data_IF_879455449879
#
_entry.id   IF_879455449879
#
_cell.length_a   1.000
_cell.length_b   1.000
_cell.length_c   1.000
_cell.angle_alpha   90.00
_cell.angle_beta   90.00
_cell.angle_gamma   90.00
#
_symmetry.space_group_name_H-M   'P 1'
#
loop_
_entity.id
_entity.type
_entity.pdbx_description
1 polymer ?
#
# COMPACT_ATOMS: atom_id res chain seq x y z
N UNK A 1 21.90 -8.83 16.37
CA UNK A 1 21.01 -7.67 15.82
C UNK A 1 19.68 -8.87 15.24
N UNK A 2 18.78 -7.57 16.01
CA UNK A 2 17.38 -8.18 16.17
C UNK A 2 17.09 -7.69 14.75
N UNK A 3 15.86 -8.16 13.28
CA UNK A 3 15.32 -8.10 12.50
C UNK A 3 13.88 -8.09 12.38
N UNK A 4 12.84 -6.98 12.42
CA UNK A 4 11.24 -7.61 12.87
C UNK A 4 10.55 -7.19 11.77
N UNK A 5 9.82 -7.92 11.64
CA UNK A 5 8.68 -7.80 10.65
C UNK A 5 7.34 -7.03 10.68
N UNK A 6 6.84 -6.26 10.05
CA UNK A 6 5.67 -5.34 10.78
C UNK A 6 4.50 -5.97 11.19
N UNK A 7 4.07 -5.83 12.13
CA UNK A 7 2.97 -6.30 13.09
C UNK A 7 1.66 -5.53 13.29
N UNK A 8 1.97 -4.21 13.10
CA UNK A 8 0.61 -3.79 13.27
C UNK A 8 0.77 -2.79 12.72
N UNK A 9 -0.29 -3.17 10.89
CA UNK A 9 0.14 -2.16 9.44
C UNK A 9 -1.51 -1.31 9.88
N UNK A 10 -0.98 0.20 9.38
CA UNK A 10 -1.89 1.12 9.47
C UNK A 10 -3.14 1.31 8.70
N UNK A 11 -4.34 1.59 9.56
CA UNK A 11 -5.32 1.25 8.46
C UNK A 11 -5.87 -0.06 8.75
N UNK A 12 -5.32 -1.21 9.29
CA UNK A 12 -5.96 -2.27 9.89
C UNK A 12 -6.23 -2.31 11.62
N UNK A 13 -5.86 -1.47 12.31
CA UNK A 13 -5.99 -1.73 13.63
C UNK A 13 -5.83 -2.22 14.30
N UNK A 14 -5.28 -3.40 14.09
CA UNK A 14 -4.92 -4.69 14.65
C UNK A 14 -3.28 -5.27 14.22
N UNK A 15 -3.11 -6.32 14.87
CA UNK A 15 -1.87 -6.87 14.67
C UNK A 15 -1.86 -7.89 13.69
N UNK A 16 -2.51 -7.36 12.17
CA UNK A 16 -2.59 -7.88 11.05
C UNK A 16 -1.11 -8.65 9.88
N UNK A 17 -0.13 -8.18 10.29
CA UNK A 17 0.81 -8.46 9.06
C UNK A 17 0.57 -10.17 9.10
N UNK A 18 1.32 -10.04 7.84
CA UNK A 18 0.86 -11.42 7.06
C UNK A 18 2.60 -12.57 7.31
N UNK A 19 2.84 -12.76 8.65
CA UNK A 19 3.99 -12.78 9.03
C UNK A 19 3.64 -14.56 8.89
N UNK A 20 3.25 -15.20 8.37
CA UNK A 20 2.43 -16.88 8.22
C UNK A 20 3.02 -17.10 6.16
N UNK A 21 3.15 -15.90 5.73
CA UNK A 21 3.36 -15.66 3.96
C UNK A 21 4.49 -15.55 4.28
N UNK A 22 5.51 -15.38 5.29
CA UNK A 22 7.24 -15.26 4.86
C UNK A 22 7.54 -16.33 4.80
N UNK A 23 8.55 -16.96 3.82
CA UNK A 23 9.13 -17.92 3.65
C UNK A 23 10.72 -17.48 2.96
N UNK A 24 11.11 -18.69 2.92
CA UNK A 24 12.58 -18.76 2.49
C UNK A 24 13.99 -17.65 2.86
N UNK A 25 13.25 -16.87 3.96
CA UNK A 25 13.89 -16.74 4.71
C UNK A 25 15.65 -16.76 4.84
N UNK A 26 16.89 -15.78 4.47
CA UNK A 26 18.02 -15.77 4.16
C UNK A 26 18.50 -14.78 4.92
N UNK A 27 19.60 -14.96 5.44
CA UNK A 27 20.47 -13.90 5.76
C UNK A 27 21.74 -13.81 5.32
N UNK A 28 22.89 -13.06 4.99
CA UNK A 28 24.13 -13.33 4.38
C UNK A 28 24.92 -11.78 4.47
N UNK A 29 26.02 -12.00 5.19
CA UNK A 29 27.09 -10.77 5.56
C UNK A 29 28.64 -11.13 4.78
N UNK A 30 29.50 -10.85 3.70
CA UNK A 30 30.32 -10.76 3.48
C UNK A 30 30.71 -11.96 2.31
N UNK A 31 29.40 -12.53 2.13
CA UNK A 31 29.60 -13.58 1.10
C UNK A 31 29.37 -14.59 1.95
N UNK A 32 29.11 -15.15 3.55
CA UNK A 32 28.38 -15.86 4.27
C UNK A 32 27.17 -16.07 4.81
N UNK A 33 26.64 -17.34 4.93
CA UNK A 33 25.05 -17.40 5.19
C UNK A 33 25.78 -16.66 6.53
N UNK A 34 24.77 -16.37 7.67
CA UNK A 34 24.34 -15.74 8.80
C UNK A 34 23.41 -16.61 9.66
N UNK A 35 23.74 -17.15 10.77
CA UNK A 35 22.98 -17.71 11.54
C UNK A 35 22.10 -17.19 12.01
N UNK A 36 20.53 -17.65 12.21
CA UNK A 36 19.76 -16.66 12.41
C UNK A 36 18.74 -17.65 13.05
N UNK A 37 18.13 -16.89 14.50
CA UNK A 37 17.05 -17.84 14.80
C UNK A 37 15.55 -17.05 15.33
N UNK A 38 14.69 -17.39 14.81
CA UNK A 38 13.04 -16.96 15.18
C UNK A 38 12.96 -16.28 16.65
N UNK A 39 12.53 -15.33 17.37
CA UNK A 39 12.42 -15.57 18.66
C UNK A 39 11.28 -16.15 19.09
N UNK A 40 11.47 -16.94 20.29
CA UNK A 40 10.45 -17.99 20.70
C UNK A 40 9.25 -17.30 21.01
N UNK A 41 9.31 -15.99 21.17
CA UNK A 41 8.07 -15.66 22.07
C UNK A 41 7.46 -14.82 20.74
N UNK A 42 8.04 -13.64 20.20
CA UNK A 42 7.75 -13.03 19.23
C UNK A 42 7.95 -13.21 17.82
N UNK A 43 6.91 -13.93 17.46
CA UNK A 43 7.59 -14.46 16.29
C UNK A 43 7.21 -13.58 15.03
N UNK A 44 7.26 -12.41 15.33
CA UNK A 44 7.24 -11.42 14.12
C UNK A 44 9.02 -10.83 14.40
N UNK A 45 10.07 -11.25 15.08
CA UNK A 45 11.35 -10.88 15.17
C UNK A 45 12.30 -12.01 15.18
N UNK A 46 13.40 -11.37 14.26
CA UNK A 46 14.62 -12.61 14.08
C UNK A 46 15.88 -12.12 14.58
N UNK A 47 16.79 -12.97 15.65
CA UNK A 47 17.75 -12.41 15.63
C UNK A 47 19.03 -13.26 14.62
N UNK A 48 19.79 -12.23 14.39
CA UNK A 48 20.51 -12.91 13.67
C UNK A 48 22.33 -12.57 14.08
N UNK A 49 23.16 -13.59 14.01
CA UNK A 49 24.33 -12.87 14.58
C UNK A 49 25.45 -12.88 13.30
N UNK A 50 25.69 -11.57 13.46
CA UNK A 50 26.64 -10.28 12.80
C UNK A 50 28.12 -10.78 12.82
N UNK A 51 28.70 -11.47 12.77
CA UNK A 51 30.46 -10.81 12.83
C UNK A 51 30.57 -9.85 12.92
N UNK A 52 32.00 -9.08 13.45
CA UNK A 52 32.26 -8.39 14.15
C UNK A 52 33.16 -7.64 12.69
N UNK A 53 32.59 -6.37 12.29
CA UNK A 53 33.77 -5.79 11.41
C UNK A 53 32.71 -5.73 10.06
N UNK A 54 31.76 -6.25 10.17
CA UNK A 54 30.48 -6.45 8.90
C UNK A 54 30.04 -5.23 8.80
N UNK A 55 29.66 -4.11 7.91
CA UNK A 55 28.75 -3.14 7.95
C UNK A 55 27.54 -3.05 6.71
N UNK A 56 27.31 -4.20 6.01
CA UNK A 56 26.18 -4.82 5.25
C UNK A 56 25.67 -6.11 5.64
N UNK A 57 24.69 -6.41 5.35
CA UNK A 57 23.60 -7.57 5.47
C UNK A 57 22.88 -7.55 4.44
N UNK A 58 22.50 -8.50 3.33
CA UNK A 58 21.55 -8.80 2.60
C UNK A 58 20.96 -9.30 3.30
N UNK A 59 19.75 -9.40 2.73
CA UNK A 59 18.17 -10.46 3.57
C UNK A 59 17.54 -10.44 2.04
N UNK A 60 17.23 -12.12 2.23
CA UNK A 60 16.44 -12.24 0.58
C UNK A 60 15.41 -13.05 1.60
N UNK A 61 14.17 -12.92 1.57
CA UNK A 61 12.78 -13.94 1.47
C UNK A 61 11.70 -13.94 0.61
N UNK A 62 10.45 -14.86 0.38
CA UNK A 62 9.68 -14.51 -0.29
C UNK A 62 8.19 -14.25 0.02
N UNK A 63 7.68 -13.55 -0.13
CA UNK A 63 6.31 -13.86 0.51
C UNK A 63 5.09 -14.79 -0.33
N UNK A 64 4.32 -15.14 0.18
CA UNK A 64 3.12 -15.89 -0.14
C UNK A 64 2.25 -15.36 -0.72
N UNK A 65 1.70 -14.83 -2.58
CA UNK A 65 0.77 -13.77 -2.64
C UNK A 65 -1.07 -14.59 -3.04
N UNK A 66 -0.73 -15.93 -2.42
CA UNK A 66 -2.26 -16.60 -2.23
C UNK A 66 -2.46 -15.99 -0.75
N UNK A 67 -2.57 -16.12 0.03
CA UNK A 67 -3.00 -15.24 0.76
C UNK A 67 -3.05 -14.14 1.29
N UNK A 68 -3.64 -13.59 2.00
CA UNK A 68 -4.36 -11.91 2.39
C UNK A 68 -3.14 -11.15 2.48
N UNK A 69 -3.28 -9.97 1.74
CA UNK A 69 -2.66 -8.80 1.93
C UNK A 69 -2.46 -8.20 2.70
N UNK A 70 -2.02 -7.83 3.71
CA UNK A 70 -2.40 -6.88 5.33
C UNK A 70 -3.67 -6.17 4.95
N UNK A 71 -4.45 -6.89 5.25
CA UNK A 71 -6.24 -6.14 5.30
C UNK A 71 -7.27 -6.93 4.31
N UNK A 72 -6.92 -7.24 3.17
CA UNK A 72 -7.33 -7.61 2.42
C UNK A 72 -7.99 -9.31 2.09
N UNK A 73 -9.21 -9.49 1.82
CA UNK A 73 -9.69 -10.83 1.87
C UNK A 73 -9.39 -11.59 0.99
N UNK A 74 -8.00 -12.24 0.36
CA UNK A 74 -7.61 -12.37 -0.36
C UNK A 74 -6.26 -12.57 -1.24
N UNK A 75 -5.93 -13.41 -2.13
CA UNK A 75 -4.74 -13.29 -2.68
C UNK A 75 -4.48 -11.68 -3.22
N UNK A 76 -2.80 -11.42 -2.92
CA UNK A 76 -2.04 -10.09 -3.36
C UNK A 76 -1.91 -10.28 -4.98
N UNK A 77 -1.96 -11.22 -5.77
CA UNK A 77 -1.90 -11.34 -6.61
C UNK A 77 -2.47 -12.58 -7.98
N UNK A 78 -1.85 -12.13 -8.73
CA UNK A 78 -3.08 -13.12 -10.07
C UNK A 78 -1.76 -13.46 -11.07
N UNK A 79 -2.22 -13.89 -12.27
CA UNK A 79 -1.16 -14.29 -13.09
C UNK A 79 -0.90 -13.14 -14.40
N UNK A 80 -1.83 -12.03 -14.00
CA UNK A 80 -1.77 -10.81 -14.91
C UNK A 80 -1.66 -9.66 -13.65
N UNK A 81 -2.03 -9.52 -13.08
CA UNK A 81 -1.96 -8.45 -11.81
C UNK A 81 -0.96 -8.64 -10.79
N UNK A 82 -0.35 -7.38 -9.89
CA UNK A 82 0.06 -7.72 -8.05
C UNK A 82 -0.40 -6.54 -7.88
N UNK A 83 -1.17 -6.82 -6.16
CA UNK A 83 -1.09 -5.41 -5.31
C UNK A 83 -0.21 -6.32 -4.33
N UNK A 84 0.92 -4.65 -3.95
CA UNK A 84 2.13 -4.87 -3.62
C UNK A 84 1.93 -3.75 -2.33
N UNK A 85 1.75 -4.47 -1.26
CA UNK A 85 1.48 -3.93 0.47
C UNK A 85 3.43 -3.99 0.62
N UNK A 86 4.28 -3.07 0.49
CA UNK A 86 5.43 -3.20 1.03
C UNK A 86 5.85 -3.59 2.41
N UNK A 87 5.11 -3.57 3.60
CA UNK A 87 5.01 -4.32 4.69
C UNK A 87 4.96 -5.53 4.52
N UNK A 88 4.72 -6.38 3.51
CA UNK A 88 4.71 -7.62 2.85
C UNK A 88 6.23 -8.24 3.07
N UNK A 89 6.77 -7.16 2.85
CA UNK A 89 8.11 -7.61 1.56
C UNK A 89 9.41 -6.84 2.28
N UNK A 90 9.25 -6.18 3.90
CA UNK A 90 10.25 -5.63 4.59
C UNK A 90 10.75 -6.09 5.89
N UNK A 91 11.91 -6.11 5.96
CA UNK A 91 12.30 -6.65 7.73
C UNK A 91 12.75 -5.38 7.87
N UNK A 92 12.72 -4.68 9.28
CA UNK A 92 13.19 -3.85 9.50
C UNK A 92 14.45 -3.94 11.27
N UNK A 93 15.40 -3.03 10.40
CA UNK A 93 15.88 -3.13 12.47
C UNK A 93 14.99 -2.91 13.93
N UNK A 94 15.34 -3.59 14.40
CA UNK A 94 14.69 -3.28 16.02
C UNK A 94 15.05 -2.43 16.59
N UNK A 95 14.21 -1.12 17.16
CA UNK A 95 14.12 -0.23 18.01
C UNK A 95 14.82 1.22 17.03
N UNK A 96 14.32 0.70 15.76
CA UNK A 96 14.36 2.31 15.10
C UNK A 96 12.85 2.98 14.89
N UNK A 97 13.06 4.13 15.02
CA UNK A 97 11.79 4.70 14.26
C UNK A 97 11.35 4.53 12.84
N UNK A 98 10.34 4.12 12.51
CA UNK A 98 10.25 4.07 10.93
C UNK A 98 10.63 5.45 10.17
N UNK A 99 10.32 6.13 10.63
CA UNK A 99 10.56 7.59 10.36
C UNK A 99 12.12 7.73 9.94
N UNK A 100 12.76 7.05 10.83
CA UNK A 100 14.43 7.02 10.87
C UNK A 100 15.18 6.19 10.03
N UNK A 101 14.08 5.26 8.94
CA UNK A 101 14.91 4.09 8.26
C UNK A 101 14.70 4.43 6.65
N UNK A 102 15.95 4.86 6.56
CA UNK A 102 15.79 5.67 5.21
C UNK A 102 15.86 4.11 4.10
N UNK A 103 15.23 4.06 3.32
CA UNK A 103 15.21 3.07 2.30
C UNK A 103 15.17 3.76 0.58
N UNK A 104 15.59 3.33 -0.27
CA UNK A 104 15.48 3.14 -1.82
C UNK A 104 14.63 1.67 -2.31
N UNK A 105 14.06 2.01 -2.81
CA UNK A 105 12.85 1.06 -2.86
C UNK A 105 12.90 0.43 -4.70
N UNK A 106 12.80 -0.45 -4.67
CA UNK A 106 12.88 -0.85 -6.08
C UNK A 106 12.34 -1.88 -6.44
N UNK A 107 11.52 -2.14 -7.65
CA UNK A 107 10.69 -3.71 -8.31
C UNK A 107 11.36 -3.88 -9.42
N UNK A 108 11.51 -5.45 -9.94
CA UNK A 108 11.09 -5.88 -11.17
C UNK A 108 10.00 -6.49 -11.49
N UNK A 109 8.87 -5.79 -12.43
CA UNK A 109 8.08 -6.22 -12.77
C UNK A 109 7.93 -7.35 -14.15
N UNK A 110 7.00 -7.76 -14.37
CA UNK A 110 7.08 -8.77 -15.53
C UNK A 110 7.01 -8.35 -16.83
N UNK A 111 7.84 -7.99 -17.72
CA UNK A 111 8.32 -7.62 -19.16
C UNK A 111 6.43 -7.38 -19.71
N UNK A 112 6.43 -5.89 -19.85
CA UNK A 112 5.41 -5.01 -20.40
C UNK A 112 4.12 -4.58 -19.23
N UNK A 113 4.36 -5.44 -18.17
CA UNK A 113 3.73 -4.54 -17.08
C UNK A 113 3.86 -3.04 -16.65
N UNK A 114 2.81 -2.76 -16.66
CA UNK A 114 2.94 -1.03 -15.86
C UNK A 114 2.20 -0.65 -14.87
N UNK A 115 2.35 0.26 -13.70
CA UNK A 115 2.15 0.10 -12.70
C UNK A 115 1.72 1.78 -12.10
N UNK A 116 1.04 1.38 -11.14
CA UNK A 116 0.43 2.72 -10.22
C UNK A 116 1.25 2.94 -8.83
N UNK A 117 1.73 4.41 -8.64
CA UNK A 117 1.82 4.15 -7.01
C UNK A 117 2.13 5.57 -6.48
N UNK A 118 1.82 6.05 -5.75
CA UNK A 118 2.27 7.10 -5.07
C UNK A 118 3.77 7.97 -4.57
N UNK A 119 4.62 6.81 -4.88
CA UNK A 119 6.43 7.06 -4.80
C UNK A 119 6.79 7.44 -5.99
N UNK A 120 7.46 8.65 -5.85
CA UNK A 120 8.16 8.94 -7.08
C UNK A 120 9.44 8.49 -7.55
N UNK A 121 9.02 8.10 -8.89
CA UNK A 121 10.13 7.35 -9.39
C UNK A 121 11.77 7.82 -9.90
N UNK A 122 12.86 7.33 -9.67
CA UNK A 122 14.15 7.55 -9.67
C UNK A 122 14.56 7.22 -11.15
N UNK A 123 14.87 6.04 -11.55
CA UNK A 123 14.99 6.00 -12.67
C UNK A 123 14.32 4.42 -13.17
N UNK A 124 14.78 4.44 -14.15
CA UNK A 124 14.10 2.99 -14.92
C UNK A 124 15.52 2.33 -15.65
N UNK A 125 15.84 1.17 -15.63
CA UNK A 125 17.22 0.49 -15.87
C UNK A 125 17.17 -1.48 -16.04
N UNK A 126 17.01 -1.83 -17.06
CA UNK A 126 17.28 -3.41 -16.86
C UNK A 126 16.34 -3.75 -16.59
N UNK A 127 14.87 -3.29 -16.66
CA UNK A 127 13.31 -3.85 -16.03
C UNK A 127 13.24 -3.46 -14.63
N UNK A 128 14.20 -3.03 -14.04
CA UNK A 128 13.87 -2.43 -12.74
C UNK A 128 13.42 -0.82 -12.57
N UNK A 129 12.26 -0.79 -11.89
CA UNK A 129 12.06 0.60 -11.47
C UNK A 129 12.59 1.13 -10.18
N UNK A 130 13.09 2.18 -10.03
CA UNK A 130 13.97 2.83 -8.67
C UNK A 130 12.81 3.63 -8.39
N UNK A 131 12.56 3.92 -7.04
CA UNK A 131 12.03 4.96 -6.62
C UNK A 131 12.87 5.97 -5.78
N UNK A 132 12.89 6.98 -5.56
CA UNK A 132 13.03 8.14 -4.59
C UNK A 132 13.41 7.43 -3.72
N UNK A 133 14.97 7.90 -2.84
CA UNK A 133 15.37 7.87 -1.43
C UNK A 133 13.60 8.12 -0.81
N UNK A 134 13.19 7.26 0.20
CA UNK A 134 12.03 7.25 1.54
C UNK A 134 12.39 7.04 3.01
N UNK A 135 11.62 7.67 3.54
CA UNK A 135 11.66 6.75 4.96
C UNK A 135 10.98 5.30 4.85
N UNK A 136 10.80 4.52 5.50
CA UNK A 136 10.45 3.28 5.84
C UNK A 136 8.56 3.55 6.37
N UNK A 137 8.79 4.76 7.00
CA UNK A 137 6.93 5.42 6.69
C UNK A 137 6.27 5.39 5.77
N UNK A 138 6.94 5.45 4.94
CA UNK A 138 6.46 6.23 3.42
C UNK A 138 6.51 5.52 2.62
N UNK A 139 7.66 4.58 2.37
CA UNK A 139 7.52 3.02 1.59
C UNK A 139 5.87 2.16 2.17
N UNK A 140 5.87 1.86 3.64
CA UNK A 140 4.63 1.25 3.84
C UNK A 140 3.66 1.89 3.54
N UNK A 141 3.54 3.55 3.27
CA UNK A 141 2.21 4.10 3.21
C UNK A 141 2.03 4.47 1.46
N UNK A 142 3.00 3.90 0.68
CA UNK A 142 2.89 4.02 -0.58
C UNK A 142 2.78 2.84 -1.80
N UNK A 143 1.38 2.31 -1.34
CA UNK A 143 1.78 0.67 -2.16
C UNK A 143 1.96 1.04 -3.16
N UNK A 144 1.78 -0.88 -4.54
CA UNK A 144 1.71 -0.21 -5.94
C UNK A 144 1.24 -1.50 -5.85
N UNK A 145 0.34 -0.67 -7.41
CA UNK A 145 -0.20 -1.86 -8.54
C UNK A 145 0.35 -2.12 -9.60
N UNK A 146 0.11 -3.04 -10.33
CA UNK A 146 1.00 -3.63 -11.06
C UNK A 146 -0.09 -4.59 -11.93
N UNK A 147 -0.05 -4.86 -13.75
CA UNK A 147 -0.35 -5.36 -13.98
C UNK A 147 0.12 -5.37 -15.63
N UNK A 148 -0.62 -6.38 -16.20
CA UNK A 148 -0.23 -6.21 -18.02
C UNK A 148 -1.83 -5.88 -18.83
N UNK A 149 -2.94 -5.07 -17.68
CA UNK A 149 -4.00 -4.58 -18.39
C UNK A 149 -3.70 -3.46 -17.11
N UNK A 150 -3.73 -2.16 -18.06
CA UNK A 150 -3.13 -0.80 -17.01
C UNK A 150 -3.64 0.32 -18.33
N UNK A 151 -4.69 1.40 -16.94
CA UNK A 151 -5.00 2.48 -17.55
C UNK A 151 -4.81 3.52 -16.40
N UNK A 152 -4.00 4.61 -16.62
CA UNK A 152 -3.86 5.76 -16.06
C UNK A 152 -4.90 6.62 -16.86
N UNK A 153 -5.57 7.70 -15.54
CA UNK A 153 -7.00 8.75 -15.51
C UNK A 153 -6.40 9.82 -15.03
N UNK A 154 -6.25 10.79 -15.59
CA UNK A 154 -6.39 11.94 -15.13
C UNK A 154 -8.01 12.95 -14.41
N UNK A 155 -7.72 12.52 -13.04
CA UNK A 155 -8.77 13.67 -12.97
C UNK A 155 -9.38 15.22 -12.07
N UNK A 156 -8.21 15.32 -11.96
CA UNK A 156 -7.89 16.95 -12.14
C UNK A 156 -7.64 17.63 -13.31
N UNK A 157 -8.34 18.82 -13.19
CA UNK A 157 -8.28 19.62 -14.93
C UNK A 157 -7.08 19.92 -14.67
N UNK A 158 -6.36 20.53 -16.34
CA UNK A 158 -4.97 21.01 -17.00
C UNK A 158 -4.98 21.98 -16.03
N UNK A 159 -3.37 22.13 -15.43
CA UNK A 159 -3.24 23.10 -14.76
C UNK A 159 -3.85 23.29 -12.76
N UNK A 160 -4.89 22.87 -12.55
CA UNK A 160 -4.82 22.08 -11.29
C UNK A 160 -3.82 21.22 -10.39
N UNK A 161 -3.43 21.63 -8.94
CA UNK A 161 -3.05 21.23 -8.05
C UNK A 161 -3.61 21.31 -6.91
N UNK A 162 -3.07 20.09 -6.04
CA UNK A 162 -2.25 18.62 -6.83
C UNK A 162 -2.99 17.93 -7.76
N UNK A 163 -2.02 17.18 -8.42
CA UNK A 163 -2.76 15.88 -9.09
C UNK A 163 -3.31 15.06 -8.43
N UNK A 164 -4.62 14.63 -9.58
CA UNK A 164 -5.41 13.37 -8.92
C UNK A 164 -5.24 12.43 -9.98
N UNK A 165 -4.76 11.17 -9.82
CA UNK A 165 -4.97 9.90 -10.87
C UNK A 165 -5.32 9.28 -10.12
N UNK A 166 -6.05 8.04 -11.48
CA UNK A 166 -6.60 6.55 -10.57
C UNK A 166 -6.02 5.97 -11.82
N UNK A 167 -5.14 5.26 -11.32
CA UNK A 167 -4.45 4.42 -11.55
C UNK A 167 -5.35 2.55 -11.66
N UNK A 168 -5.53 2.17 -13.04
CA UNK A 168 -6.74 0.75 -12.77
C UNK A 168 -5.93 -0.58 -13.21
N UNK A 169 -5.99 -1.26 -12.75
CA UNK A 169 -5.55 -2.58 -12.86
C UNK A 169 -6.38 -3.43 -13.10
N UNK A 170 -6.46 -4.78 -13.83
CA UNK A 170 -7.36 -5.70 -14.06
C UNK A 170 -6.89 -7.01 -14.71
N UNK A 171 -7.75 -7.76 -14.80
CA UNK A 171 -7.57 -9.49 -15.51
C UNK A 171 -7.32 -8.99 -16.87
N UNK A 172 -7.86 -8.01 -17.38
CA UNK A 172 -8.28 -7.68 -19.09
C UNK A 172 -8.94 -5.99 -19.06
N UNK A 173 -8.44 -5.71 -20.41
CA UNK A 173 -8.62 -4.49 -21.02
C UNK A 173 -10.53 -3.76 -20.78
N UNK A 174 -11.08 -5.01 -21.25
CA UNK A 174 -12.87 -4.17 -20.73
C UNK A 174 -12.83 -4.09 -19.24
N UNK A 175 -12.17 -4.92 -18.58
CA UNK A 175 -12.37 -4.46 -17.28
C UNK A 175 -11.72 -2.84 -16.24
N UNK A 176 -11.00 -2.38 -17.12
CA UNK A 176 -10.69 -0.88 -16.92
C UNK A 176 -11.84 -0.12 -17.82
N UNK A 177 -12.86 -0.39 -18.76
CA UNK A 177 -13.56 0.48 -19.03
C UNK A 177 -14.38 0.88 -18.40
N UNK A 178 -14.74 2.92 -18.61
CA UNK A 178 -15.29 3.69 -17.90
C UNK A 178 -16.31 4.33 -18.22
N UNK A 179 -18.10 4.30 -17.94
CA UNK A 179 -18.85 5.25 -19.01
C UNK A 179 -17.80 6.58 -18.45
N UNK A 180 -18.37 7.99 -19.45
CA UNK A 180 -18.12 9.48 -19.47
C UNK A 180 -18.79 9.45 -18.27
N UNK A 181 -20.22 8.87 -17.19
CA UNK A 181 -21.09 9.76 -16.77
C UNK A 181 -20.00 9.27 -15.39
N UNK A 182 -19.49 8.27 -14.92
CA UNK A 182 -18.54 7.99 -14.18
C UNK A 182 -17.62 8.53 -13.40
N UNK A 183 -16.86 8.92 -14.65
CA UNK A 183 -14.91 9.60 -14.69
C UNK A 183 -15.65 11.11 -14.29
N UNK A 184 -16.96 11.66 -14.86
CA UNK A 184 -17.27 12.77 -14.35
C UNK A 184 -17.73 12.98 -12.56
N UNK A 185 -18.20 11.68 -12.63
CA UNK A 185 -18.70 11.68 -10.98
C UNK A 185 -17.19 11.63 -10.25
N UNK A 186 -16.21 10.66 -10.88
CA UNK A 186 -14.69 10.55 -9.67
C UNK A 186 -14.11 12.08 -10.38
N UNK A 187 -14.47 12.70 -11.09
CA UNK A 187 -13.71 14.24 -11.15
C UNK A 187 -14.83 15.38 -9.94
N UNK A 188 -15.62 14.94 -9.86
CA UNK A 188 -16.61 15.99 -9.42
C UNK A 188 -16.09 15.21 -7.42
N UNK A 189 -16.22 14.25 -7.21
CA UNK A 189 -15.41 13.80 -6.17
C UNK A 189 -13.83 14.33 -5.93
N UNK A 190 -13.42 14.31 -6.50
CA UNK A 190 -12.25 15.46 -6.37
C UNK A 190 -12.35 16.98 -5.88
N UNK A 191 -13.31 17.59 -6.65
CA UNK A 191 -13.51 18.77 -6.22
C UNK A 191 -14.47 19.02 -5.32
N UNK A 192 -15.29 18.30 -5.01
CA UNK A 192 -16.20 18.48 -3.63
C UNK A 192 -15.53 18.64 -2.19
N UNK A 193 -14.56 16.92 -2.46
CA UNK A 193 -13.69 17.36 -1.33
C UNK A 193 -12.57 18.74 -1.13
N UNK A 194 -12.02 19.05 -2.00
CA UNK A 194 -11.80 20.20 -2.46
C UNK A 194 -12.13 21.41 -1.45
N UNK A 195 -13.52 21.41 -1.75
CA UNK A 195 -14.17 22.68 -0.99
C UNK A 195 -14.58 22.39 0.46
N UNK A 196 -14.82 20.98 0.35
CA UNK A 196 -15.34 20.32 1.77
C UNK A 196 -13.76 20.28 2.73
N UNK A 197 -12.96 20.04 2.41
CA UNK A 197 -11.53 20.52 3.14
C UNK A 197 -10.60 21.78 3.18
N UNK A 198 -10.68 22.37 1.72
CA UNK A 198 -9.98 23.24 1.63
C UNK A 198 -8.40 23.11 1.31
N UNK A 199 -7.79 22.38 2.48
CA UNK A 199 -6.35 21.96 2.07
C UNK A 199 -6.21 20.69 1.76
N UNK A 200 -4.98 20.60 1.15
CA UNK A 200 -4.66 18.81 0.32
C UNK A 200 -3.36 18.83 0.87
N UNK A 201 -3.38 17.68 1.93
CA UNK A 201 -1.54 17.65 2.48
C UNK A 201 -1.02 16.45 2.32
N UNK A 202 -1.18 16.54 0.64
CA UNK A 202 -0.40 15.43 -0.24
C UNK A 202 0.29 16.38 -1.58
N UNK A 203 0.92 15.36 -2.15
CA UNK A 203 1.95 16.15 -2.97
C UNK A 203 1.25 15.88 -4.58
N UNK A 204 0.74 14.53 -4.46
CA UNK A 204 -0.49 14.10 -5.59
C UNK A 204 -1.24 13.33 -5.12
N UNK A 205 -2.25 12.60 -5.04
CA UNK A 205 -2.74 11.79 -5.06
C UNK A 205 -3.25 10.64 -6.13
N UNK A 206 -3.26 9.23 -5.41
CA UNK A 206 -3.25 8.20 -6.38
C UNK A 206 -4.10 7.25 -6.03
N UNK A 207 -5.68 6.80 -6.68
CA UNK A 207 -6.42 5.98 -6.45
C UNK A 207 -5.86 4.71 -7.33
N UNK A 208 -5.37 4.21 -6.68
CA UNK A 208 -4.83 2.47 -7.08
C UNK A 208 -6.10 1.53 -6.61
N UNK A 209 -6.98 1.30 -7.88
CA UNK A 209 -8.06 0.39 -8.48
C UNK A 209 -8.10 -0.84 -9.02
N UNK A 210 -7.85 -1.36 -8.21
CA UNK A 210 -7.67 -3.54 -9.25
C UNK A 210 -9.03 -3.47 -9.26
N UNK A 211 -9.37 -4.32 -10.38
CA UNK A 211 -10.49 -5.28 -10.90
C UNK A 211 -10.47 -6.69 -11.12
N UNK A 212 -10.51 -7.47 -9.91
CA UNK A 212 -10.39 -8.54 -10.37
C UNK A 212 -10.71 -9.62 -9.46
N UNK A 213 -11.37 -11.35 -9.69
CA UNK A 213 -11.83 -11.96 -9.07
C UNK A 213 -11.28 -13.26 -8.45
N UNK A 214 -9.82 -12.57 -8.94
CA UNK A 214 -8.47 -13.45 -8.38
C UNK A 214 -7.92 -12.79 -7.00
N UNK A 215 -7.66 -11.48 -6.91
CA UNK A 215 -7.15 -10.53 -6.13
C UNK A 215 -8.23 -10.55 -4.96
N UNK A 216 -7.70 -10.41 -3.18
CA UNK A 216 -8.68 -10.03 -2.82
C UNK A 216 -9.41 -8.70 -2.64
N UNK A 217 -10.56 -8.87 -1.95
CA UNK A 217 -11.39 -7.34 -2.24
C UNK A 217 -10.97 -6.68 -1.22
N UNK A 218 -10.78 -5.08 -1.31
CA UNK A 218 -10.08 -4.32 0.04
C UNK A 218 -10.80 -2.98 -0.59
N UNK A 219 -10.72 -2.18 0.57
CA UNK A 219 -10.25 -0.70 0.52
C UNK A 219 -9.44 -0.47 1.63
N UNK A 220 -7.87 0.31 1.29
CA UNK A 220 -7.46 0.56 2.81
C UNK A 220 -6.47 2.20 1.92
N UNK A 221 -6.77 2.73 3.22
CA UNK A 221 -6.53 4.62 3.08
C UNK A 221 -4.97 4.60 3.40
N UNK A 222 -4.66 5.17 2.38
CA UNK A 222 -2.75 5.94 2.63
C UNK A 222 -2.66 7.33 2.24
N UNK A 223 -1.79 7.89 2.91
CA UNK A 223 -1.49 9.15 3.31
C UNK A 223 -1.94 9.89 1.55
N UNK A 224 -0.95 9.37 0.45
CA UNK A 224 -0.91 9.93 -1.04
C UNK A 224 -1.71 9.10 -1.71
N UNK A 225 -2.28 7.96 -1.32
CA UNK A 225 -3.04 7.23 -2.36
C UNK A 225 -4.78 6.47 -1.56
N UNK A 226 -5.20 5.15 -2.43
CA UNK A 226 -5.77 4.46 -1.53
C UNK A 226 -5.21 3.44 -2.57
N UNK A 227 -5.34 2.04 -1.60
CA UNK A 227 -4.86 0.96 -2.50
C UNK A 227 -6.80 0.25 -2.31
N UNK A 228 -7.02 -0.17 -3.34
CA UNK A 228 -8.54 -0.54 -3.44
C UNK A 228 -8.70 -1.96 -4.52
N UNK A 229 -9.54 -2.63 -3.83
CA UNK A 229 -9.24 -4.19 -5.23
C UNK A 229 -11.54 -4.43 -4.82
N UNK A 230 -11.89 -4.26 -6.14
CA UNK A 230 -12.99 -5.01 -6.22
C UNK A 230 -13.07 -6.23 -7.25
N UNK A 231 -14.50 -6.59 -7.36
CA UNK A 231 -14.91 -7.60 -8.53
C UNK A 231 -14.60 -7.39 -9.71
N UNK A 232 -14.00 -7.93 -10.60
CA UNK A 232 -14.47 -7.65 -12.58
C UNK A 232 -15.96 -7.32 -12.64
N UNK A 233 -15.49 -6.47 -13.49
CA UNK A 233 -16.50 -5.98 -14.34
C UNK A 233 -17.60 -4.46 -13.31
N UNK A 234 -16.75 -4.41 -12.17
CA UNK A 234 -17.56 -3.18 -11.29
C UNK A 234 -17.65 -1.90 -12.03
N UNK A 235 -16.74 -1.73 -12.87
CA UNK A 235 -17.17 -0.78 -13.78
C UNK A 235 -18.04 -0.79 -14.76
N UNK A 236 -18.72 -1.49 -15.28
CA UNK A 236 -19.54 -1.81 -16.27
C UNK A 236 -20.63 -2.77 -16.41
N UNK A 237 -20.98 -3.13 -14.42
CA UNK A 237 -22.06 -3.43 -13.88
C UNK A 237 -22.96 -2.64 -13.39
N UNK A 238 -24.01 -2.10 -13.38
CA UNK A 238 -24.66 -1.19 -12.77
C UNK A 238 -25.16 -1.31 -10.98
N UNK A 239 -24.62 -2.98 -10.82
CA UNK A 239 -25.10 -3.45 -9.50
C UNK A 239 -24.04 -3.47 -8.59
N UNK A 240 -22.96 -3.60 -8.77
CA UNK A 240 -21.79 -3.98 -9.01
C UNK A 240 -21.20 -2.84 -8.56
N UNK A 241 -21.14 -1.51 -9.38
CA UNK A 241 -20.86 -0.38 -9.25
C UNK A 241 -21.32 0.77 -8.37
N UNK A 242 -22.74 0.19 -8.15
CA UNK A 242 -23.72 0.25 -7.00
C UNK A 242 -23.14 0.10 -5.60
N UNK A 243 -22.89 -0.99 -5.42
CA UNK A 243 -21.99 -1.21 -4.24
C UNK A 243 -20.96 -0.91 -3.74
N UNK A 244 -19.91 -0.66 -4.59
CA UNK A 244 -18.91 -0.18 -4.58
C UNK A 244 -18.87 1.57 -4.55
N UNK A 245 -19.90 2.18 -4.63
CA UNK A 245 -19.67 3.60 -5.01
C UNK A 245 -19.48 4.11 -3.84
N UNK A 246 -19.68 4.00 -2.70
CA UNK A 246 -18.96 4.38 -1.38
C UNK A 246 -17.54 4.26 -1.21
N UNK A 247 -16.63 3.14 -1.71
CA UNK A 247 -15.61 2.88 -1.33
C UNK A 247 -14.36 3.54 -2.04
N UNK A 248 -14.33 4.74 -3.17
CA UNK A 248 -13.58 6.00 -3.35
C UNK A 248 -13.76 6.69 -1.83
N UNK A 249 -14.50 7.36 -1.95
CA UNK A 249 -14.81 8.45 -1.51
C UNK A 249 -14.50 8.37 0.02
N UNK A 250 -14.63 7.06 0.74
CA UNK A 250 -14.23 7.22 2.43
C UNK A 250 -12.82 7.01 2.04
N UNK A 251 -12.57 6.13 1.62
CA UNK A 251 -10.79 5.46 1.12
C UNK A 251 -9.93 7.20 1.00
N UNK A 252 -10.66 7.99 0.16
CA UNK A 252 -10.23 9.23 -0.27
C UNK A 252 -9.78 10.52 1.13
N UNK A 253 -11.52 10.41 1.95
CA UNK A 253 -11.54 11.13 2.87
C UNK A 253 -10.48 10.72 4.22
N UNK A 254 -10.05 9.48 4.03
CA UNK A 254 -9.14 9.53 5.30
C UNK A 254 -7.71 10.08 4.89
N UNK A 255 -7.36 10.61 3.76
CA UNK A 255 -6.22 11.54 3.68
C UNK A 255 -6.07 12.42 4.28
N UNK A 256 -7.49 13.40 4.70
CA UNK A 256 -7.24 13.98 6.16
C UNK A 256 -7.81 13.75 7.20
N UNK A 257 -8.74 12.36 7.36
CA UNK A 257 -8.93 12.10 8.60
C UNK A 257 -8.33 11.04 8.63
N UNK A 258 -7.43 10.29 9.72
CA UNK A 258 -6.75 9.43 9.45
C UNK A 258 -5.25 9.43 9.58
N UNK A 259 -5.25 10.21 7.98
CA UNK A 259 -3.41 10.23 7.85
C UNK A 259 -2.92 11.03 8.38
N UNK A 260 -3.66 12.64 7.70
CA UNK A 260 -2.90 13.72 8.02
C UNK A 260 -3.63 13.97 9.46
N UNK A 261 -4.56 14.14 9.93
CA UNK A 261 -4.71 14.01 11.47
C UNK A 261 -5.49 12.76 12.11
N UNK A 262 -4.34 12.20 12.66
CA UNK A 262 -4.11 10.70 13.26
C UNK A 262 -4.99 10.96 14.74
N UNK A 263 -5.41 10.02 15.66
CA UNK A 263 -5.69 9.98 16.75
C UNK A 263 -4.02 9.66 17.05
N UNK A 264 -3.75 9.55 18.48
CA UNK A 264 -2.53 9.88 19.23
C UNK A 264 -1.90 8.57 19.28
N UNK A 265 -3.13 7.49 19.79
CA UNK A 265 -2.89 6.35 20.06
C UNK A 265 -2.64 5.53 18.22
N UNK A 266 -3.22 5.46 17.67
CA UNK A 266 -2.61 5.62 15.99
C UNK A 266 -1.16 5.71 15.71
N UNK A 267 -0.90 6.67 16.44
CA UNK A 267 0.67 7.36 15.75
C UNK A 267 1.89 6.36 16.31
N UNK A 268 1.95 5.49 15.83
CA UNK A 268 3.11 4.35 16.42
C UNK A 268 4.21 4.98 15.85
N UNK A 269 5.39 4.91 16.78
CA UNK A 269 6.74 5.23 16.47
C UNK A 269 7.28 3.57 15.65
N UNK A 270 6.68 2.84 15.30
CA UNK A 270 7.38 1.77 14.52
C UNK A 270 6.09 0.84 14.27
N UNK A 271 5.99 -0.14 13.75
CA UNK A 271 5.09 -1.63 13.37
C UNK A 271 5.04 -2.20 14.55
N UNK A 272 5.80 -2.82 15.63
CA UNK A 272 5.72 -3.76 16.61
C UNK A 272 4.46 -2.78 17.82
N UNK A 273 4.66 -1.29 18.07
CA UNK A 273 4.11 -0.97 19.21
C UNK A 273 2.58 -1.62 18.88
N UNK A 274 1.93 -1.86 19.73
CA UNK A 274 0.44 -1.43 19.60
C UNK A 274 -0.52 -0.52 19.14
N UNK A 275 -1.11 -0.69 18.26
CA UNK A 275 -2.15 0.71 18.12
C UNK A 275 -3.43 0.70 18.97
N UNK A 276 -3.66 1.67 20.08
CA UNK A 276 -4.66 2.33 20.90
C UNK A 276 -5.77 2.76 20.27
N UNK A 277 -7.17 2.34 19.38
CA UNK A 277 -7.87 3.15 18.93
C UNK A 277 -8.96 3.53 19.60
N UNK A 278 -8.97 4.22 20.75
CA UNK A 278 -9.99 4.73 21.50
C UNK A 278 -10.90 6.00 20.32
N UNK A 279 -10.96 6.73 19.41
CA UNK A 279 -10.85 7.61 18.33
C UNK A 279 -11.46 6.73 16.96
N UNK A 280 -11.15 5.64 17.07
CA UNK A 280 -11.63 5.13 15.94
C UNK A 280 -12.89 5.89 15.45
N UNK A 281 -14.24 5.61 16.31
CA UNK A 281 -15.09 6.08 15.94
C UNK A 281 -15.42 7.68 15.01
N UNK A 282 -13.84 8.34 15.59
CA UNK A 282 -13.93 9.91 14.49
C UNK A 282 -13.02 9.09 13.18
N UNK A 283 -12.19 7.91 13.54
CA UNK A 283 -11.12 7.68 12.36
C UNK A 283 -11.78 7.40 11.24
N UNK A 284 -13.02 6.27 12.00
CA UNK A 284 -13.57 5.43 10.50
C UNK A 284 -15.42 5.92 10.69
N UNK A 285 -15.93 6.47 11.76
CA UNK A 285 -17.27 7.24 11.86
C UNK A 285 -17.29 8.33 10.88
N UNK A 286 -16.25 9.27 11.31
CA UNK A 286 -16.66 10.41 10.56
C UNK A 286 -16.36 10.20 9.04
N UNK A 287 -15.66 8.67 8.54
CA UNK A 287 -15.01 8.85 7.19
C UNK A 287 -16.34 8.53 6.33
N UNK A 288 -16.91 7.37 7.52
CA UNK A 288 -18.27 6.52 6.74
C UNK A 288 -19.04 8.03 6.16
N UNK A 289 -19.46 8.88 7.32
CA UNK A 289 -20.53 9.56 7.29
C UNK A 289 -20.23 10.98 5.99
N UNK A 290 -18.60 11.30 5.89
CA UNK A 290 -18.15 11.84 4.88
C UNK A 290 -18.00 11.48 3.79
N UNK A 291 -18.03 10.23 3.58
CA UNK A 291 -17.25 9.75 2.57
C UNK A 291 -18.87 9.11 1.44
N UNK A 292 -19.66 8.51 2.65
CA UNK A 292 -21.05 8.01 1.90
C UNK A 292 -21.43 9.43 1.52
#
# INVERSE_FOLDING_TARGET
MTLVYPKWIPGNHRPSGPIANLTGLRMEAGGLTLPWQRDPVDMYAFHVEVPAGLREIVVSFDDLTNAGSAGASGASASSNLLDLNWNQVVLCPQGMSSDGVEVIPSVRLPAGWKFGSALGMNRKSDGVVEFNPVSLTELVDSPLIAGSHYRQIQLTSAGENPLHLMDLVGDSDPDLEMTQQDLESYKKLVAETGVLFGARHYRQYHFLYTFSDQVGHHGLEHHESSDNSVAERTLNDPSLHLLEAGLLPHEFVHSWNGKYRRPAGLATRNYREPMIGDLLWVYEGLTEYLGD
#
